data_IF_390136688141
#
_entry.id   IF_390136688141
#
_cell.length_a   1.000
_cell.length_b   1.000
_cell.length_c   1.000
_cell.angle_alpha   90.00
_cell.angle_beta   90.00
_cell.angle_gamma   90.00
#
_symmetry.space_group_name_H-M   'P 1'
#
loop_
_entity.id
_entity.type
_entity.pdbx_description
1 polymer ?
#
# COMPACT_ATOMS: atom_id res chain seq x y z
N UNK A 1 -30.23 -9.55 4.53
CA UNK A 1 -29.14 -9.54 2.82
C UNK A 1 -28.69 -8.99 3.88
N UNK A 2 -27.13 -8.27 3.43
CA UNK A 2 -26.27 -7.34 3.74
C UNK A 2 -26.90 -6.14 3.07
N UNK A 3 -27.11 -4.89 3.81
CA UNK A 3 -27.49 -3.97 2.82
C UNK A 3 -26.32 -3.44 2.47
N UNK A 4 -26.93 -2.86 1.12
CA UNK A 4 -26.33 -2.28 0.42
C UNK A 4 -26.02 -1.55 0.35
N UNK A 5 -25.11 -0.10 0.70
CA UNK A 5 -25.41 1.28 0.20
C UNK A 5 -24.43 1.39 -0.99
N UNK A 6 -24.92 2.03 -1.70
CA UNK A 6 -23.97 2.73 -3.29
C UNK A 6 -24.22 4.15 -2.83
N UNK A 7 -22.88 4.97 -3.24
CA UNK A 7 -22.28 6.01 -3.37
C UNK A 7 -22.93 6.23 -4.74
N UNK A 8 -23.66 7.96 -4.81
CA UNK A 8 -23.71 8.35 -5.74
C UNK A 8 -22.49 9.11 -6.22
N UNK A 9 -21.75 9.32 -6.83
CA UNK A 9 -20.59 10.75 -6.96
C UNK A 9 -20.43 11.19 -8.22
N UNK A 10 -20.23 12.34 -8.21
CA UNK A 10 -20.19 13.24 -9.47
C UNK A 10 -19.51 12.41 -10.65
N UNK A 11 -20.14 12.79 -11.87
CA UNK A 11 -19.76 11.89 -12.89
C UNK A 11 -18.95 12.35 -13.91
N UNK A 12 -18.05 11.68 -14.47
CA UNK A 12 -17.32 12.37 -15.43
C UNK A 12 -17.53 11.97 -17.08
N UNK A 13 -18.23 12.95 -17.65
CA UNK A 13 -18.86 13.18 -19.01
C UNK A 13 -17.44 13.03 -20.48
N UNK A 14 -16.15 13.20 -20.05
CA UNK A 14 -15.45 13.85 -20.53
C UNK A 14 -13.98 13.84 -20.19
N UNK A 15 -12.91 13.60 -21.30
CA UNK A 15 -11.48 12.86 -20.81
C UNK A 15 -11.14 14.08 -19.87
N UNK A 16 -11.39 15.64 -20.49
CA UNK A 16 -10.67 16.30 -19.51
C UNK A 16 -11.59 17.29 -18.39
N UNK A 17 -12.77 16.32 -17.83
CA UNK A 17 -13.29 17.13 -16.83
C UNK A 17 -12.94 16.79 -16.01
N UNK A 18 -12.61 17.55 -15.39
CA UNK A 18 -12.16 17.57 -13.49
C UNK A 18 -13.25 18.28 -12.59
N UNK A 19 -13.89 18.79 -12.76
CA UNK A 19 -15.32 18.89 -12.17
C UNK A 19 -16.48 19.36 -12.49
N UNK A 20 -17.92 19.17 -11.99
CA UNK A 20 -18.71 19.50 -12.42
C UNK A 20 -19.96 19.89 -11.44
N UNK A 21 -21.18 20.75 -11.88
CA UNK A 21 -21.79 21.92 -10.90
C UNK A 21 -23.13 20.88 -11.03
N UNK A 22 -23.56 21.02 -9.47
CA UNK A 22 -25.07 20.18 -9.48
C UNK A 22 -26.27 20.65 -9.51
N UNK A 23 -26.55 21.01 -10.71
CA UNK A 23 -27.66 22.17 -11.09
C UNK A 23 -28.91 22.37 -10.60
N UNK A 24 -29.69 20.96 -10.18
CA UNK A 24 -30.77 20.54 -9.37
C UNK A 24 -30.80 19.00 -9.70
N UNK A 25 -31.97 19.04 -7.64
CA UNK A 25 -31.92 17.40 -7.78
C UNK A 25 -32.99 17.05 -8.83
N UNK A 26 -33.89 15.50 -9.00
CA UNK A 26 -34.93 15.95 -9.48
C UNK A 26 -35.38 14.87 -8.96
N UNK A 27 -34.82 13.79 -8.20
CA UNK A 27 -34.94 12.69 -7.46
C UNK A 27 -35.22 13.38 -5.68
N UNK A 28 -36.12 13.06 -5.05
CA UNK A 28 -36.13 13.27 -3.71
C UNK A 28 -35.51 12.49 -2.87
N UNK A 29 -35.15 13.07 -1.24
CA UNK A 29 -34.59 11.86 -0.48
C UNK A 29 -36.30 11.21 0.12
N UNK A 30 -35.74 9.74 0.36
CA UNK A 30 -37.01 8.98 0.24
C UNK A 30 -37.69 8.14 -0.81
N UNK A 31 -37.38 8.62 -2.11
CA UNK A 31 -37.72 7.89 -3.08
C UNK A 31 -37.11 6.92 -3.83
N UNK A 32 -37.75 6.36 -3.96
CA UNK A 32 -37.57 4.65 -4.60
C UNK A 32 -37.29 4.94 -6.07
N UNK A 33 -36.33 4.59 -6.43
CA UNK A 33 -35.47 4.58 -7.95
C UNK A 33 -34.83 3.41 -8.30
N UNK A 34 -34.51 3.15 -9.76
CA UNK A 34 -34.76 1.91 -10.86
C UNK A 34 -33.15 2.25 -10.90
N UNK A 35 -32.39 1.52 -12.11
CA UNK A 35 -31.43 1.96 -12.19
C UNK A 35 -31.85 1.93 -13.68
N UNK A 36 -31.29 3.22 -14.20
CA UNK A 36 -31.66 4.27 -15.19
C UNK A 36 -32.22 5.48 -14.81
N UNK A 37 -33.15 5.49 -13.89
CA UNK A 37 -33.89 6.30 -13.49
C UNK A 37 -33.11 7.98 -13.20
N UNK A 38 -33.86 9.16 -13.77
CA UNK A 38 -33.04 10.24 -13.25
C UNK A 38 -33.15 11.00 -12.00
N UNK A 39 -31.96 11.08 -12.01
CA UNK A 39 -31.70 11.57 -10.35
C UNK A 39 -31.44 13.09 -10.12
N UNK A 40 -30.62 13.98 -11.09
CA UNK A 40 -30.06 14.89 -10.79
C UNK A 40 -29.93 15.63 -12.69
N UNK A 41 -29.59 17.01 -12.34
CA UNK A 41 -28.75 17.70 -13.58
C UNK A 41 -27.64 17.98 -13.22
N UNK A 42 -26.09 17.44 -14.31
CA UNK A 42 -25.11 18.36 -13.80
C UNK A 42 -25.01 19.16 -14.96
N UNK A 43 -24.35 20.15 -14.85
CA UNK A 43 -24.25 21.25 -15.53
C UNK A 43 -22.17 21.13 -15.38
N UNK A 44 -21.68 21.14 -16.71
CA UNK A 44 -20.65 21.19 -16.93
C UNK A 44 -19.86 22.71 -17.74
N UNK A 45 -18.93 23.37 -17.77
CA UNK A 45 -18.20 23.89 -18.81
C UNK A 45 -18.91 23.65 -20.43
N UNK A 46 -19.38 22.55 -20.66
CA UNK A 46 -19.62 22.38 -22.02
C UNK A 46 -20.85 21.89 -22.50
N UNK A 47 -21.62 21.36 -21.70
CA UNK A 47 -23.12 20.70 -21.92
C UNK A 47 -23.26 20.86 -20.26
N UNK A 48 -25.12 20.32 -20.02
CA UNK A 48 -25.91 20.29 -19.00
C UNK A 48 -26.59 18.64 -19.47
N UNK A 49 -26.06 17.79 -18.86
CA UNK A 49 -26.82 16.55 -18.90
C UNK A 49 -27.48 15.85 -17.55
N UNK A 50 -28.48 15.32 -17.55
CA UNK A 50 -28.98 14.36 -16.76
C UNK A 50 -28.25 13.06 -16.28
N UNK A 51 -28.16 13.39 -15.06
CA UNK A 51 -27.30 11.97 -14.38
C UNK A 51 -27.89 10.69 -14.01
N UNK A 52 -28.33 9.92 -14.40
CA UNK A 52 -29.16 8.61 -14.35
C UNK A 52 -28.42 7.78 -13.24
N UNK A 53 -29.57 6.80 -12.18
CA UNK A 53 -28.99 5.90 -11.16
C UNK A 53 -28.43 4.70 -11.84
N UNK A 54 -27.39 4.55 -10.77
CA UNK A 54 -26.48 3.32 -11.27
C UNK A 54 -26.97 2.35 -11.15
N UNK A 55 -28.04 2.21 -9.68
CA UNK A 55 -28.21 1.08 -9.51
C UNK A 55 -30.06 1.20 -9.28
N UNK A 56 -30.54 0.46 -8.33
CA UNK A 56 -31.90 0.28 -7.57
C UNK A 56 -31.67 0.42 -6.42
N UNK A 57 -32.78 1.17 -5.57
CA UNK A 57 -32.39 2.08 -4.71
C UNK A 57 -33.36 3.25 -3.97
N UNK A 58 -33.69 3.05 -2.32
CA UNK A 58 -33.88 4.45 -1.91
C UNK A 58 -33.20 5.25 -2.15
N UNK A 59 -33.05 6.65 -2.44
CA UNK A 59 -32.07 8.31 -2.15
C UNK A 59 -32.33 8.31 -0.44
N UNK A 60 -31.14 7.43 0.10
CA UNK A 60 -31.49 8.34 1.41
C UNK A 60 -30.66 9.52 2.20
N UNK A 61 -30.02 9.95 0.99
CA UNK A 61 -29.54 10.85 1.17
C UNK A 61 -28.92 12.08 0.05
N UNK A 62 -29.00 13.16 -0.17
CA UNK A 62 -28.77 13.95 -0.84
C UNK A 62 -27.53 15.03 -0.15
N UNK A 63 -25.83 14.58 -0.39
CA UNK A 63 -24.51 15.20 0.34
C UNK A 63 -24.56 16.42 -0.16
N UNK A 64 -24.77 16.81 -1.69
CA UNK A 64 -24.15 18.12 -2.26
C UNK A 64 -26.11 18.65 -2.09
N UNK A 65 -25.33 20.14 -2.28
CA UNK A 65 -26.59 21.09 -2.49
C UNK A 65 -26.77 21.49 -4.01
N UNK A 66 -27.96 21.70 -4.34
CA UNK A 66 -28.22 22.44 -6.08
C UNK A 66 -27.26 23.44 -5.89
N UNK A 67 -27.16 23.96 -7.02
CA UNK A 67 -25.42 24.96 -7.08
C UNK A 67 -24.46 24.63 -7.03
N UNK A 68 -24.11 23.43 -6.11
CA UNK A 68 -22.88 23.32 -6.08
C UNK A 68 -21.66 22.84 -7.23
N UNK A 69 -20.29 23.25 -7.10
CA UNK A 69 -19.57 22.55 -8.16
C UNK A 69 -18.70 21.78 -7.31
N UNK A 70 -18.56 20.25 -7.80
CA UNK A 70 -17.83 19.25 -6.94
C UNK A 70 -16.61 19.10 -8.15
N UNK A 71 -15.94 18.12 -7.68
CA UNK A 71 -14.56 17.29 -8.52
C UNK A 71 -15.15 16.13 -8.76
N UNK A 72 -15.28 15.36 -10.13
CA UNK A 72 -15.27 14.15 -10.46
C UNK A 72 -15.20 13.39 -9.43
N UNK A 73 -15.71 12.50 -9.20
CA UNK A 73 -15.56 11.62 -8.07
C UNK A 73 -16.41 11.76 -6.56
N UNK A 74 -16.25 13.37 -6.83
CA UNK A 74 -16.75 13.89 -4.85
C UNK A 74 -18.32 13.00 -4.72
N UNK A 75 -18.87 12.70 -3.80
CA UNK A 75 -19.92 11.69 -3.10
C UNK A 75 -21.66 13.39 -3.31
N UNK A 76 -22.18 12.77 -4.04
CA UNK A 76 -23.52 13.80 -4.34
C UNK A 76 -24.43 12.96 -3.22
N UNK A 77 -24.60 11.83 -3.47
CA UNK A 77 -25.80 11.47 -2.72
C UNK A 77 -25.17 9.97 -2.39
N UNK A 78 -26.64 9.44 -1.69
CA UNK A 78 -26.37 7.81 -1.25
C UNK A 78 -27.80 7.06 -1.52
N UNK A 79 -27.67 5.98 -1.98
CA UNK A 79 -28.54 5.38 -2.58
C UNK A 79 -28.32 3.75 -1.56
N UNK A 80 -29.77 3.47 -0.80
CA UNK A 80 -29.41 2.20 0.17
C UNK A 80 -30.94 1.46 0.26
N UNK A 81 -30.47 0.39 0.72
CA UNK A 81 -32.25 -0.13 0.90
C UNK A 81 -32.91 0.56 2.52
N UNK A 82 -34.04 0.51 2.12
CA UNK A 82 -35.13 0.97 2.88
C UNK A 82 -35.17 0.75 4.27
N UNK A 83 -34.65 0.00 4.82
CA UNK A 83 -34.38 -0.87 6.23
C UNK A 83 -32.85 -0.84 6.50
N UNK A 84 -31.96 0.21 5.99
CA UNK A 84 -30.49 0.60 5.97
C UNK A 84 -30.46 1.37 7.30
N UNK A 85 -29.85 1.45 8.31
CA UNK A 85 -30.20 2.44 9.97
C UNK A 85 -29.40 3.53 8.90
N UNK A 86 -29.80 4.89 9.84
CA UNK A 86 -29.20 6.00 9.78
C UNK A 86 -28.24 6.08 9.80
N UNK A 87 -27.85 5.45 11.16
CA UNK A 87 -26.16 5.37 11.97
C UNK A 87 -24.79 5.09 10.46
N UNK A 88 -25.70 4.10 9.71
CA UNK A 88 -24.65 3.39 8.74
C UNK A 88 -24.38 3.94 7.75
N UNK A 89 -25.35 5.16 7.13
CA UNK A 89 -25.85 5.97 6.35
C UNK A 89 -24.40 7.30 6.62
N UNK A 90 -24.72 7.47 8.07
CA UNK A 90 -23.96 9.01 8.28
C UNK A 90 -22.31 8.12 8.49
N UNK A 91 -22.28 6.76 9.10
CA UNK A 91 -21.09 6.59 8.80
C UNK A 91 -20.27 6.29 7.50
N UNK A 92 -21.19 5.95 6.73
CA UNK A 92 -20.39 5.81 5.44
C UNK A 92 -20.13 7.13 4.40
N UNK A 93 -20.78 8.14 4.65
CA UNK A 93 -20.82 9.60 4.51
C UNK A 93 -19.67 10.36 4.74
N UNK A 94 -19.41 9.85 6.11
CA UNK A 94 -18.22 10.40 7.09
C UNK A 94 -16.91 9.68 6.51
N UNK A 95 -16.88 8.28 6.10
CA UNK A 95 -15.62 7.95 5.99
C UNK A 95 -15.41 7.29 4.46
N UNK A 96 -16.60 8.03 3.08
CA UNK A 96 -16.42 8.09 2.03
C UNK A 96 -15.03 9.02 1.71
N UNK A 97 -13.89 8.81 0.88
CA UNK A 97 -13.39 9.59 0.17
C UNK A 97 -12.74 9.05 -1.26
N UNK A 98 -13.47 10.06 -2.00
CA UNK A 98 -13.47 10.11 -3.32
C UNK A 98 -12.18 9.76 -3.78
N UNK A 99 -11.86 9.05 -4.80
CA UNK A 99 -10.97 8.45 -5.45
C UNK A 99 -10.83 9.71 -6.44
N UNK A 100 -10.57 11.32 -6.37
CA UNK A 100 -10.71 12.38 -7.22
C UNK A 100 -9.06 12.18 -8.12
N UNK A 101 -9.04 12.53 -9.76
CA UNK A 101 -7.59 12.99 -9.90
C UNK A 101 -7.30 14.86 -9.53
N UNK A 102 -7.15 15.00 -8.49
CA UNK A 102 -6.50 16.27 -7.97
C UNK A 102 -5.21 16.85 -9.18
N UNK A 103 -5.41 18.23 -9.43
CA UNK A 103 -4.56 19.45 -10.08
C UNK A 103 -4.59 20.26 -9.19
N UNK A 104 -4.28 21.50 -8.73
CA UNK A 104 -3.26 22.32 -7.78
C UNK A 104 -4.30 23.54 -7.75
N UNK A 105 -4.55 23.52 -6.78
CA UNK A 105 -4.26 24.97 -5.76
C UNK A 105 -4.86 25.01 -4.63
N UNK A 106 -3.87 26.12 -4.00
CA UNK A 106 -4.14 26.36 -2.15
C UNK A 106 -4.12 25.51 -1.38
N UNK A 107 -2.49 25.62 -0.61
CA UNK A 107 -2.45 25.34 0.83
C UNK A 107 -2.61 26.19 2.19
N UNK A 108 -2.80 25.74 3.30
CA UNK A 108 -2.02 25.47 4.05
C UNK A 108 -2.27 23.77 4.85
N UNK A 109 -0.97 23.49 4.80
CA UNK A 109 -0.18 22.44 5.34
C UNK A 109 -1.10 21.21 6.41
N UNK A 110 -1.60 20.12 5.80
CA UNK A 110 -1.12 19.21 6.42
C UNK A 110 -1.45 17.90 5.51
N UNK A 111 -0.66 17.45 5.04
CA UNK A 111 0.07 15.76 4.27
C UNK A 111 -1.26 15.33 3.69
N UNK A 112 -1.39 15.67 2.36
CA UNK A 112 -1.85 15.13 1.36
C UNK A 112 -0.62 14.74 0.88
N UNK A 113 0.23 14.50 0.79
CA UNK A 113 1.65 14.17 0.18
C UNK A 113 1.84 13.11 -1.24
N UNK A 114 1.28 13.75 -1.98
CA UNK A 114 1.92 13.06 -3.27
C UNK A 114 3.20 13.07 -3.33
N UNK A 115 3.23 11.71 -4.27
CA UNK A 115 4.62 10.98 -4.17
C UNK A 115 5.44 12.35 -5.39
N UNK A 116 6.81 12.68 -4.77
CA UNK A 116 7.69 13.52 -5.65
C UNK A 116 9.10 12.79 -5.90
N UNK A 117 9.55 13.15 -6.84
CA UNK A 117 11.17 12.78 -7.69
C UNK A 117 11.94 13.18 -6.37
N UNK A 118 12.87 11.94 -5.76
CA UNK A 118 14.15 13.20 -4.95
C UNK A 118 15.18 12.49 -5.38
N UNK A 119 16.21 13.23 -5.61
CA UNK A 119 17.80 12.30 -6.38
C UNK A 119 18.58 12.01 -4.97
N UNK A 120 18.81 10.69 -5.31
CA UNK A 120 19.66 10.34 -4.32
C UNK A 120 20.55 9.68 -4.91
N UNK A 121 22.26 10.50 -4.66
CA UNK A 121 23.07 9.79 -5.17
C UNK A 121 23.05 9.89 -6.67
N UNK A 122 23.12 9.25 -7.52
CA UNK A 122 22.23 8.88 -9.23
C UNK A 122 21.48 8.30 -9.26
N UNK A 123 20.47 7.79 -8.46
CA UNK A 123 19.36 7.53 -8.80
C UNK A 123 18.48 9.00 -8.38
N UNK A 124 17.01 9.03 -8.98
CA UNK A 124 16.08 9.12 -9.31
C UNK A 124 14.81 8.92 -7.94
N UNK A 125 14.15 8.86 -6.86
CA UNK A 125 13.44 7.69 -5.82
C UNK A 125 12.18 8.45 -6.24
N UNK A 126 11.16 8.09 -6.77
CA UNK A 126 10.08 8.70 -6.00
C UNK A 126 9.31 8.30 -5.12
N UNK A 127 8.97 9.06 -4.14
CA UNK A 127 9.22 9.08 -2.78
C UNK A 127 8.17 9.86 -2.10
N UNK A 128 7.38 9.33 -1.22
CA UNK A 128 5.95 9.71 -0.79
C UNK A 128 6.34 10.17 0.92
N UNK A 129 6.24 11.23 1.59
CA UNK A 129 6.43 12.09 2.47
C UNK A 129 5.29 12.27 3.27
N UNK A 130 4.72 11.75 4.54
CA UNK A 130 3.60 12.27 4.92
C UNK A 130 3.75 12.06 6.49
N UNK A 131 2.38 12.61 7.07
CA UNK A 131 2.85 12.92 8.45
C UNK A 131 3.68 13.63 9.21
N UNK A 132 3.55 13.48 10.83
CA UNK A 132 4.24 14.72 12.01
C UNK A 132 5.38 14.78 11.35
N UNK A 133 6.09 15.70 12.04
CA UNK A 133 7.66 15.61 12.05
C UNK A 133 8.08 15.00 14.08
N UNK A 134 6.78 14.51 14.66
CA UNK A 134 7.33 13.97 16.15
C UNK A 134 7.52 12.53 15.97
N UNK A 135 8.67 12.27 16.58
CA UNK A 135 9.16 10.78 17.24
C UNK A 135 10.33 10.35 16.10
N UNK A 136 10.62 9.14 16.49
CA UNK A 136 11.58 8.89 15.37
C UNK A 136 10.32 8.35 13.84
N UNK A 137 10.76 8.77 12.53
CA UNK A 137 10.10 8.15 11.27
C UNK A 137 10.52 7.09 10.66
N UNK A 138 9.07 6.66 9.97
CA UNK A 138 9.52 5.14 9.67
C UNK A 138 9.74 5.42 8.04
N UNK A 139 10.16 4.38 7.68
CA UNK A 139 10.79 4.09 6.13
C UNK A 139 9.83 2.43 5.95
N UNK A 140 8.99 2.68 4.51
CA UNK A 140 8.23 1.53 4.26
C UNK A 140 9.09 1.76 2.71
N UNK A 141 9.67 0.08 3.28
CA UNK A 141 10.41 -0.60 1.80
C UNK A 141 9.34 -1.40 0.99
N UNK A 142 8.80 -1.58 0.02
CA UNK A 142 7.90 -2.98 -0.95
C UNK A 142 9.39 -3.91 -1.17
N UNK A 143 8.49 -5.29 -1.75
CA UNK A 143 8.60 -6.14 -2.37
C UNK A 143 9.65 -6.01 -3.61
N UNK A 144 9.53 -7.44 -4.06
CA UNK A 144 10.30 -7.45 -5.37
C UNK A 144 8.93 -7.02 -6.74
N UNK A 145 8.72 -6.47 -7.27
CA UNK A 145 7.77 -5.91 -8.66
C UNK A 145 6.79 -5.14 -7.69
N UNK A 146 6.98 -4.87 -6.19
CA UNK A 146 6.22 -3.88 -6.03
C UNK A 146 6.52 -1.83 -6.60
N UNK A 147 5.43 -1.35 -5.71
CA UNK A 147 5.70 0.04 -6.05
C UNK A 147 5.39 0.59 -4.38
N UNK A 148 5.40 1.94 -4.44
CA UNK A 148 4.79 2.90 -3.22
C UNK A 148 3.44 2.60 -3.13
N UNK A 149 2.41 2.22 -3.94
CA UNK A 149 0.93 1.72 -3.76
C UNK A 149 1.00 0.31 -3.04
N UNK A 150 2.01 -0.22 -2.56
CA UNK A 150 1.86 -1.58 -2.02
C UNK A 150 1.72 -0.71 -0.24
N UNK A 151 1.61 0.18 -0.05
CA UNK A 151 1.60 0.42 0.98
C UNK A 151 0.69 1.94 1.33
N UNK A 152 -0.73 1.71 0.23
CA UNK A 152 -1.39 3.01 0.56
C UNK A 152 -2.50 2.95 2.30
N UNK A 153 -2.68 1.18 2.18
CA UNK A 153 -3.46 1.35 3.59
C UNK A 153 -2.83 1.27 4.36
N UNK A 154 -1.36 1.18 4.79
CA UNK A 154 0.04 1.53 6.06
C UNK A 154 0.42 2.89 6.19
N UNK A 155 0.99 3.37 5.22
CA UNK A 155 1.36 4.46 5.73
C UNK A 155 0.52 6.05 6.32
N UNK A 156 -0.74 5.69 5.67
CA UNK A 156 -1.83 6.66 5.94
C UNK A 156 -2.35 6.65 7.20
N UNK A 157 -2.62 5.11 7.45
CA UNK A 157 -2.88 4.86 8.95
C UNK A 157 -1.55 4.80 10.05
N UNK A 158 -0.16 5.00 9.04
CA UNK A 158 0.68 5.26 10.51
C UNK A 158 1.34 6.44 10.48
N UNK A 159 0.84 7.28 9.61
CA UNK A 159 1.23 8.86 9.28
C UNK A 159 0.16 9.79 10.25
N UNK A 160 -0.58 9.72 10.87
CA UNK A 160 -1.22 9.99 11.66
C UNK A 160 -0.40 10.46 12.93
N UNK A 161 0.44 9.59 13.41
CA UNK A 161 1.30 9.83 14.53
C UNK A 161 2.69 10.12 14.59
N UNK A 162 3.24 10.21 13.15
CA UNK A 162 4.46 10.40 12.97
C UNK A 162 4.89 10.13 11.21
N UNK A 163 6.15 11.13 11.09
CA UNK A 163 6.51 10.88 9.42
C UNK A 163 6.69 9.64 9.07
N UNK A 164 6.40 9.60 7.84
CA UNK A 164 6.37 7.64 7.31
C UNK A 164 6.57 7.98 6.04
N UNK A 165 7.68 7.78 5.50
CA UNK A 165 8.35 7.65 4.16
C UNK A 165 8.01 6.03 3.27
N UNK A 166 7.26 6.50 2.34
CA UNK A 166 7.14 5.15 1.55
C UNK A 166 7.86 5.97 0.11
N UNK A 167 8.66 4.76 -0.63
CA UNK A 167 9.42 5.45 -2.05
C UNK A 167 9.08 3.76 -3.12
N UNK A 168 9.71 4.07 -4.03
CA UNK A 168 9.93 3.30 -5.28
C UNK A 168 11.35 2.74 -4.72
N UNK A 169 11.23 1.55 -4.80
CA UNK A 169 13.14 0.80 -5.02
C UNK A 169 13.72 1.14 -6.39
N UNK A 170 15.00 1.41 -7.12
CA UNK A 170 15.47 1.30 -7.75
C UNK A 170 15.04 -0.03 -8.68
N UNK A 171 14.47 0.76 -9.87
CA UNK A 171 14.16 -0.59 -10.74
C UNK A 171 12.38 -0.69 -10.68
N UNK A 172 11.77 -0.05 -9.70
CA UNK A 172 10.50 0.05 -9.22
C UNK A 172 9.88 0.69 -9.81
N UNK A 173 8.30 1.33 -9.94
CA UNK A 173 7.38 2.31 -9.88
C UNK A 173 7.85 3.36 -10.57
N UNK A 174 8.00 4.96 -10.44
CA UNK A 174 8.44 5.74 -11.03
C UNK A 174 9.85 6.54 -10.60
N UNK A 175 10.74 5.29 -9.66
CA UNK A 175 12.04 5.47 -9.84
C UNK A 175 12.98 5.15 -11.00
N UNK A 176 13.55 5.44 -10.91
CA UNK A 176 15.23 5.25 -11.75
C UNK A 176 15.23 3.92 -11.73
N UNK A 177 15.56 3.63 -13.24
CA UNK A 177 15.41 1.79 -13.88
C UNK A 177 17.03 1.18 -13.52
N UNK A 178 18.03 2.33 -13.17
CA UNK A 178 19.95 1.88 -12.77
C UNK A 178 19.37 1.37 -11.49
N UNK A 179 19.38 -0.25 -11.23
CA UNK A 179 19.45 -1.25 -10.29
C UNK A 179 21.13 -1.45 -9.43
N UNK A 180 21.90 -1.21 -10.30
CA UNK A 180 23.47 -1.41 -9.92
C UNK A 180 23.53 -3.19 -10.66
N UNK A 181 24.20 -3.53 -9.41
CA UNK A 181 24.54 -4.70 -9.18
C UNK A 181 23.31 -5.64 -8.92
N UNK A 182 22.29 -5.05 -8.22
CA UNK A 182 21.06 -5.50 -7.77
C UNK A 182 20.69 -6.51 -6.62
N UNK A 183 22.13 -6.38 -5.76
CA UNK A 183 22.16 -6.74 -4.98
C UNK A 183 21.55 -6.26 -3.46
N UNK A 184 20.95 -7.39 -2.07
CA UNK A 184 20.43 -6.46 -1.47
C UNK A 184 21.25 -5.76 -0.72
N UNK A 185 22.79 -5.80 -0.64
CA UNK A 185 23.48 -4.72 -0.24
C UNK A 185 23.74 -3.19 -1.08
N UNK A 186 23.63 -3.27 -2.55
CA UNK A 186 23.64 -2.01 -3.65
C UNK A 186 21.97 -1.40 -2.81
N UNK A 187 20.62 -2.13 -2.47
CA UNK A 187 19.61 -1.73 -2.43
C UNK A 187 19.71 -1.17 -1.54
N UNK A 188 20.32 -1.61 -0.01
CA UNK A 188 20.34 -1.09 1.28
C UNK A 188 21.30 -0.01 0.97
N UNK A 189 22.37 0.14 0.59
CA UNK A 189 23.27 1.47 0.42
C UNK A 189 21.99 2.75 -0.39
N UNK A 190 21.21 2.20 -0.98
CA UNK A 190 20.22 3.35 -1.93
C UNK A 190 19.53 3.95 -0.84
N UNK A 191 19.00 3.11 0.55
CA UNK A 191 18.52 3.25 0.93
C UNK A 191 18.93 3.74 2.51
N UNK A 192 20.09 3.63 2.98
CA UNK A 192 20.66 4.58 3.62
C UNK A 192 21.13 6.17 2.59
N UNK A 193 21.47 6.08 1.64
CA UNK A 193 21.55 7.17 0.75
C UNK A 193 20.42 8.38 0.80
N UNK A 194 19.41 7.54 0.80
CA UNK A 194 18.18 8.11 0.97
C UNK A 194 17.85 8.73 2.23
N UNK A 195 17.88 8.03 3.61
CA UNK A 195 18.22 8.52 4.76
C UNK A 195 18.92 9.67 5.23
N UNK A 196 20.29 10.10 4.50
CA UNK A 196 20.88 10.78 4.35
C UNK A 196 20.34 12.32 3.28
N UNK A 197 20.51 11.83 2.36
CA UNK A 197 19.25 13.07 1.82
C UNK A 197 18.34 13.66 1.96
N UNK A 198 17.08 12.76 3.30
CA UNK A 198 16.25 13.40 3.57
C UNK A 198 16.53 13.98 5.12
N UNK A 199 17.52 14.03 5.44
CA UNK A 199 18.64 14.35 6.78
C UNK A 199 17.84 13.10 7.97
N UNK A 200 17.17 12.00 7.89
CA UNK A 200 17.02 10.90 9.30
C UNK A 200 17.98 10.17 9.12
N UNK A 201 18.75 10.57 10.64
CA UNK A 201 19.92 10.23 11.18
C UNK A 201 19.37 8.30 11.40
N UNK A 202 18.33 8.55 11.71
CA UNK A 202 17.80 7.46 12.41
C UNK A 202 16.31 6.84 12.40
N UNK A 203 15.53 5.66 11.88
CA UNK A 203 14.21 5.59 11.21
C UNK A 203 13.80 3.85 11.84
N UNK A 204 12.50 3.73 11.70
CA UNK A 204 11.97 2.75 12.45
C UNK A 204 11.72 1.72 10.82
N UNK A 205 12.08 0.76 10.73
CA UNK A 205 12.19 0.08 9.08
C UNK A 205 10.93 -0.63 8.86
N UNK A 206 10.09 -0.78 8.02
CA UNK A 206 9.31 -1.67 7.60
C UNK A 206 9.66 -1.98 6.37
N UNK A 207 9.88 -3.49 6.30
CA UNK A 207 10.18 -4.08 5.18
C UNK A 207 9.60 -5.09 4.59
N UNK A 208 9.18 -5.41 3.37
CA UNK A 208 8.32 -6.50 3.33
C UNK A 208 9.38 -7.25 2.27
N UNK A 209 9.20 -8.44 2.38
CA UNK A 209 9.77 -9.59 1.03
C UNK A 209 11.17 -9.00 0.68
N UNK A 210 10.92 -8.77 -0.11
CA UNK A 210 12.54 -8.54 -0.42
C UNK A 210 13.25 -7.02 -0.01
N UNK A 211 11.74 -6.11 0.29
CA UNK A 211 11.94 -4.80 1.33
C UNK A 211 12.49 -5.50 2.80
N UNK A 212 12.02 -6.92 3.68
CA UNK A 212 12.51 -6.94 4.31
C UNK A 212 13.88 -7.39 4.40
N UNK A 213 14.70 -7.95 3.53
CA UNK A 213 16.05 -8.38 3.40
C UNK A 213 17.04 -7.58 2.82
N UNK A 214 16.16 -6.37 2.72
CA UNK A 214 17.01 -4.76 2.44
C UNK A 214 17.11 -4.16 4.37
N UNK A 215 15.94 -4.56 4.55
CA UNK A 215 16.12 -3.91 6.04
C UNK A 215 16.94 -4.53 7.00
N UNK A 216 16.60 -6.13 6.62
CA UNK A 216 18.15 -6.90 7.15
C UNK A 216 19.90 -6.51 7.32
N UNK A 217 19.65 -6.29 6.03
CA UNK A 217 21.21 -6.05 5.33
C UNK A 217 21.64 -4.14 5.70
N UNK A 218 20.51 -3.47 6.12
CA UNK A 218 20.49 -1.94 6.48
C UNK A 218 21.20 -1.99 7.78
N UNK A 219 20.36 -3.11 8.61
CA UNK A 219 20.61 -3.09 10.07
C UNK A 219 22.27 -3.72 10.00
N UNK A 220 22.59 -4.77 9.22
CA UNK A 220 23.85 -5.60 9.29
C UNK A 220 24.69 -3.96 8.85
N UNK A 221 24.80 -3.27 7.69
CA UNK A 221 25.74 -2.66 7.09
C UNK A 221 26.33 -0.85 7.90
N UNK A 222 24.82 -0.55 8.23
CA UNK A 222 24.35 0.60 9.26
C UNK A 222 23.51 0.56 10.14
N UNK A 223 24.10 -0.30 11.53
CA UNK A 223 23.00 -0.68 12.22
C UNK A 223 22.47 1.03 12.80
N UNK A 224 23.50 2.19 12.91
CA UNK A 224 23.04 3.35 13.87
C UNK A 224 21.76 3.93 13.18
N UNK A 225 21.31 3.91 11.65
CA UNK A 225 20.23 4.76 11.50
C UNK A 225 18.93 3.87 11.42
N UNK A 226 18.91 2.45 12.06
CA UNK A 226 18.25 1.64 11.99
C UNK A 226 17.66 1.58 13.75
N UNK A 227 16.50 2.30 14.02
CA UNK A 227 15.56 2.54 15.59
C UNK A 227 15.41 0.86 15.74
N UNK A 228 14.27 0.44 14.96
CA UNK A 228 13.78 -0.69 14.87
C UNK A 228 13.29 -1.61 13.44
N UNK A 229 13.07 -2.65 13.25
CA UNK A 229 12.85 -3.56 12.05
C UNK A 229 11.11 -4.10 12.16
N UNK A 230 10.62 -4.13 11.74
CA UNK A 230 8.77 -4.39 11.17
C UNK A 230 9.17 -5.20 9.29
N UNK A 231 9.27 -6.86 9.68
CA UNK A 231 9.33 -7.50 8.87
C UNK A 231 8.16 -7.87 8.31
N UNK A 232 7.71 -7.96 7.23
CA UNK A 232 6.39 -8.47 6.18
C UNK A 232 6.94 -9.49 5.51
N UNK A 233 6.66 -10.89 6.06
CA UNK A 233 7.36 -12.28 5.09
C UNK A 233 8.22 -11.81 4.28
N UNK A 234 9.72 -11.93 5.19
CA UNK A 234 11.16 -11.17 4.64
C UNK A 234 11.54 -12.08 3.71
N UNK A 235 12.41 -12.13 2.57
CA UNK A 235 13.49 -12.40 2.27
C UNK A 235 14.85 -12.63 3.15
N UNK A 236 15.54 -13.10 2.90
CA UNK A 236 16.64 -13.89 4.01
C UNK A 236 16.68 -14.38 4.80
N UNK A 237 15.75 -15.29 5.27
CA UNK A 237 15.56 -16.08 6.92
C UNK A 237 15.03 -17.33 5.97
N UNK A 238 15.59 -18.07 5.43
CA UNK A 238 15.39 -19.19 4.17
C UNK A 238 16.01 -19.55 3.13
N UNK A 239 16.32 -20.58 2.44
CA UNK A 239 17.07 -20.64 1.52
C UNK A 239 15.90 -20.56 0.42
N UNK A 240 15.01 -21.06 0.00
CA UNK A 240 13.75 -21.00 -1.13
C UNK A 240 12.89 -19.99 -1.08
N UNK A 241 12.53 -19.30 -2.74
CA UNK A 241 12.39 -18.59 -2.77
C UNK A 241 11.01 -19.53 -3.97
N UNK A 242 9.51 -19.00 -3.80
CA UNK A 242 8.66 -19.71 -5.43
C UNK A 242 9.64 -19.23 -6.59
N UNK A 243 10.05 -19.69 -7.55
CA UNK A 243 10.79 -19.44 -8.93
C UNK A 243 9.73 -19.43 -9.80
N UNK A 244 8.65 -19.86 -9.93
CA UNK A 244 7.79 -19.83 -10.63
C UNK A 244 6.99 -17.99 -10.55
N UNK A 245 6.92 -17.90 -9.20
CA UNK A 245 6.70 -16.40 -9.32
C UNK A 245 7.17 -15.68 -9.87
N UNK A 246 8.98 -15.36 -9.30
CA UNK A 246 10.26 -14.25 -9.87
C UNK A 246 9.95 -14.28 -10.94
N UNK A 247 10.28 -15.42 -11.99
CA UNK A 247 10.42 -15.57 -13.40
C UNK A 247 8.95 -15.31 -14.13
N UNK A 248 7.84 -15.49 -13.82
CA UNK A 248 6.31 -15.26 -14.07
C UNK A 248 6.08 -13.75 -13.98
N UNK A 249 6.49 -13.60 -13.06
CA UNK A 249 6.27 -11.38 -12.57
C UNK A 249 7.41 -10.79 -13.78
N UNK A 250 8.51 -11.53 -13.88
CA UNK A 250 9.27 -10.55 -15.26
C UNK A 250 8.74 -10.87 -16.12
N UNK A 251 8.42 -11.78 -16.72
CA UNK A 251 8.16 -12.56 -18.06
C UNK A 251 6.66 -11.85 -18.44
N UNK A 252 5.77 -12.16 -17.53
CA UNK A 252 4.22 -12.24 -18.03
C UNK A 252 4.08 -11.40 -18.81
N UNK A 253 3.36 -10.91 -19.89
CA UNK A 253 3.13 -9.88 -20.32
C UNK A 253 1.05 -9.68 -20.66
N UNK A 254 0.61 -10.93 -20.38
CA UNK A 254 -0.96 -11.07 -20.72
C UNK A 254 -1.37 -10.64 -19.50
N UNK A 255 -2.70 -10.32 -19.25
CA UNK A 255 -3.45 -9.71 -18.27
C UNK A 255 -3.39 -11.02 -17.56
N UNK A 256 -4.29 -11.67 -18.23
CA UNK A 256 -4.47 -13.40 -17.59
C UNK A 256 -3.20 -13.69 -16.49
N UNK A 257 -2.07 -14.23 -17.58
CA UNK A 257 -1.39 -14.87 -16.35
C UNK A 257 -0.41 -13.86 -15.74
N UNK A 258 -0.32 -12.42 -15.57
CA UNK A 258 -0.25 -11.82 -14.90
C UNK A 258 -1.57 -11.89 -13.60
N UNK A 259 -2.97 -12.04 -13.84
CA UNK A 259 -3.60 -12.05 -12.58
C UNK A 259 -3.35 -13.43 -12.01
N UNK A 260 -2.70 -14.43 -12.29
CA UNK A 260 -2.76 -15.59 -11.51
C UNK A 260 -1.05 -15.58 -11.28
N UNK A 261 -0.49 -15.05 -11.48
CA UNK A 261 1.21 -14.47 -10.84
C UNK A 261 0.45 -13.68 -10.19
N UNK A 262 0.01 -12.57 -9.31
CA UNK A 262 -0.46 -11.63 -8.58
C UNK A 262 -1.17 -12.58 -7.39
N UNK A 263 -1.99 -13.74 -7.92
CA UNK A 263 -2.51 -14.52 -6.95
C UNK A 263 -1.78 -15.17 -6.14
N UNK A 264 -0.49 -15.36 -6.58
CA UNK A 264 0.03 -16.22 -5.68
C UNK A 264 0.48 -15.43 -4.52
N UNK A 265 0.18 -14.24 -4.12
CA UNK A 265 0.79 -13.10 -2.91
C UNK A 265 -0.33 -12.96 -1.84
N UNK A 266 -1.48 -13.56 -2.29
CA UNK A 266 -2.84 -13.60 -1.52
C UNK A 266 -3.08 -14.57 -1.18
N UNK A 267 -3.61 -14.71 0.03
CA UNK A 267 -4.80 -16.06 0.41
C UNK A 267 -6.04 -15.86 -0.52
N UNK A 268 -6.99 -14.79 -0.43
CA UNK A 268 -7.92 -14.40 -0.38
C UNK A 268 -8.04 -13.63 -2.19
N UNK A 269 -7.93 -14.92 -3.42
CA UNK A 269 -7.44 -14.60 -4.66
C UNK A 269 -8.74 -13.57 -5.41
N UNK A 270 -9.74 -13.32 -4.68
CA UNK A 270 -10.55 -12.12 -4.94
C UNK A 270 -10.04 -10.72 -4.54
N UNK A 271 -8.99 -10.59 -4.15
CA UNK A 271 -8.26 -9.20 -3.80
C UNK A 271 -7.78 -8.37 -4.77
N UNK A 272 -7.23 -9.75 -6.07
CA UNK A 272 -6.19 -9.17 -7.48
C UNK A 272 -7.69 -9.36 -8.35
N UNK A 273 -7.78 -7.79 -8.55
CA UNK A 273 -8.91 -6.90 -9.52
C UNK A 273 -8.24 -6.60 -10.48
N UNK A 274 -8.85 -6.38 -11.50
CA UNK A 274 -8.45 -6.02 -13.08
C UNK A 274 -7.36 -4.60 -13.01
N UNK A 275 -7.83 -3.87 -11.88
CA UNK A 275 -7.32 -2.47 -11.91
C UNK A 275 -5.65 -2.61 -11.04
N UNK A 276 -5.13 -3.33 -10.31
CA UNK A 276 -4.31 -3.95 -9.96
C UNK A 276 -2.99 -4.66 -11.18
N UNK A 277 -3.69 -5.95 -11.69
CA UNK A 277 -2.97 -5.99 -13.03
C UNK A 277 -2.80 -5.08 -13.66
N UNK A 278 -3.88 -3.96 -14.14
CA UNK A 278 -3.99 -3.29 -15.59
C UNK A 278 -2.33 -2.16 -14.88
N UNK A 279 -2.58 -1.96 -13.55
CA UNK A 279 -1.25 -1.05 -13.32
C UNK A 279 0.17 -1.95 -13.00
N UNK A 280 0.27 -3.10 -12.75
CA UNK A 280 1.38 -4.08 -12.67
C UNK A 280 2.23 -4.06 -14.18
N UNK A 281 1.15 -4.04 -14.66
CA UNK A 281 1.35 -4.78 -16.35
C UNK A 281 1.62 -3.29 -16.54
N UNK A 282 1.41 -1.87 -16.63
CA UNK A 282 1.93 -0.65 -16.95
C UNK A 282 3.64 -0.10 -16.43
N UNK A 283 3.36 -0.12 -15.04
CA UNK A 283 4.43 -0.58 -14.36
C UNK A 283 6.15 -1.22 -14.55
N UNK A 284 5.37 -2.41 -15.31
CA UNK A 284 6.55 -3.29 -16.08
C UNK A 284 7.13 -2.54 -17.50
N UNK A 285 5.90 -1.95 -18.22
CA UNK A 285 6.07 -1.34 -19.22
C UNK A 285 7.16 -0.09 -19.65
N UNK A 286 7.57 0.52 -18.78
CA UNK A 286 8.16 1.31 -18.39
C UNK A 286 9.75 1.21 -19.28
N UNK A 287 10.52 2.09 -19.26
CA UNK A 287 11.92 1.97 -20.48
C UNK A 287 12.51 1.04 -19.14
N UNK A 288 13.13 0.01 -19.48
CA UNK A 288 14.15 -0.67 -18.64
C UNK A 288 13.86 -1.20 -17.43
N UNK A 289 12.17 -1.01 -16.93
CA UNK A 289 11.76 -1.69 -15.81
C UNK A 289 12.21 -3.40 -15.72
N UNK A 290 11.68 -3.77 -17.05
CA UNK A 290 12.24 -5.71 -16.88
C UNK A 290 13.55 -5.91 -17.05
N UNK A 291 14.55 -5.17 -17.54
CA UNK A 291 15.79 -5.49 -17.23
C UNK A 291 16.00 -5.18 -15.65
N UNK A 292 15.67 -4.10 -15.25
CA UNK A 292 15.91 -3.78 -13.99
C UNK A 292 15.99 -5.11 -12.66
N UNK A 293 14.41 -5.19 -13.08
CA UNK A 293 13.87 -6.47 -12.63
C UNK A 293 14.49 -7.97 -12.96
N UNK A 294 14.81 -8.38 -13.88
CA UNK A 294 15.99 -8.99 -13.84
C UNK A 294 17.27 -9.40 -13.85
N UNK A 295 17.50 -8.13 -13.60
CA UNK A 295 19.01 -8.05 -12.71
C UNK A 295 18.47 -8.37 -11.48
N UNK A 296 17.41 -7.89 -10.77
CA UNK A 296 17.41 -8.01 -9.31
C UNK A 296 16.98 -9.24 -9.16
N UNK A 297 16.43 -10.43 -9.77
CA UNK A 297 16.33 -11.38 -9.62
C UNK A 297 17.30 -12.25 -9.75
N UNK A 298 17.65 -11.61 -10.86
CA UNK A 298 18.98 -12.95 -10.70
C UNK A 298 20.27 -12.52 -9.36
N UNK A 299 20.19 -11.45 -9.05
CA UNK A 299 21.13 -10.70 -8.02
C UNK A 299 20.20 -11.61 -6.88
N UNK A 300 19.36 -11.70 -6.69
CA UNK A 300 18.94 -11.81 -5.25
C UNK A 300 18.17 -13.63 -5.03
N UNK A 301 17.27 -13.80 -6.49
CA UNK A 301 16.53 -15.21 -6.45
C UNK A 301 17.12 -15.97 -7.47
N UNK A 302 18.45 -16.07 -7.82
CA UNK A 302 19.05 -17.32 -9.17
C UNK A 302 18.10 -18.48 -8.35
N UNK A 303 17.72 -18.82 -9.69
CA UNK A 303 17.10 -20.54 -9.58
C UNK A 303 15.96 -21.12 -8.78
N UNK A 304 15.65 -19.70 -7.96
CA UNK A 304 14.46 -19.82 -7.21
C UNK A 304 15.05 -19.95 -5.69
N UNK A 305 16.11 -19.60 -5.59
CA UNK A 305 17.08 -19.77 -4.03
C UNK A 305 17.41 -18.19 -3.96
N UNK A 306 17.08 -18.04 -2.63
CA UNK A 306 17.91 -16.67 -1.91
C UNK A 306 19.45 -16.50 -1.69
N UNK A 307 19.90 -15.85 -2.03
CA UNK A 307 21.50 -15.89 -1.90
C UNK A 307 21.81 -15.72 -0.64
N UNK A 308 21.39 -14.40 0.17
CA UNK A 308 21.65 -14.22 1.32
C UNK A 308 20.76 -14.91 2.56
N UNK A 309 22.03 -15.39 3.41
CA UNK A 309 21.35 -15.59 4.61
C UNK A 309 21.77 -14.72 5.76
N UNK A 310 20.67 -13.93 6.02
CA UNK A 310 20.21 -12.91 7.15
C UNK A 310 20.00 -13.44 8.39
N UNK A 311 19.69 -15.00 8.81
CA UNK A 311 19.20 -14.87 10.31
C UNK A 311 20.39 -14.76 10.74
N UNK A 312 22.21 -14.74 10.74
CA UNK A 312 23.24 -14.50 12.08
C UNK A 312 22.69 -12.75 12.24
N UNK A 313 22.48 -11.67 11.20
CA UNK A 313 21.84 -10.37 11.52
C UNK A 313 20.94 -10.05 12.49
N UNK A 314 19.76 -11.67 13.40
CA UNK A 314 18.80 -11.41 14.31
C UNK A 314 19.44 -11.79 15.30
N UNK A 315 20.49 -12.58 15.25
CA UNK A 315 20.69 -13.53 16.32
C UNK A 315 21.94 -12.49 17.07
N UNK A 316 22.56 -11.02 16.74
CA UNK A 316 23.28 -9.86 17.29
C UNK A 316 22.31 -8.97 17.84
N UNK A 317 20.62 -9.09 17.93
CA UNK A 317 20.07 -8.41 18.87
C UNK A 317 20.43 -7.03 18.20
N UNK A 318 21.06 -6.44 17.77
CA UNK A 318 21.13 -5.09 17.14
C UNK A 318 19.89 -4.05 17.15
N UNK A 319 18.59 -4.36 16.91
CA UNK A 319 17.93 -3.32 17.25
C UNK A 319 16.65 -4.10 17.41
N UNK A 320 15.60 -3.78 18.22
CA UNK A 320 14.48 -4.34 18.05
C UNK A 320 13.67 -4.69 16.90
N UNK A 321 13.55 -6.08 16.89
CA UNK A 321 12.83 -6.78 15.62
C UNK A 321 11.36 -7.41 16.19
N UNK A 322 10.23 -7.07 15.00
CA UNK A 322 8.89 -8.00 15.22
C UNK A 322 8.74 -8.61 13.89
N UNK A 323 8.27 -9.67 13.58
CA UNK A 323 8.20 -10.43 12.07
C UNK A 323 6.61 -10.35 12.15
N UNK A 324 6.10 -10.18 11.12
CA UNK A 324 4.49 -10.40 10.74
C UNK A 324 4.78 -11.74 9.22
N UNK A 325 3.94 -13.03 9.21
CA UNK A 325 4.20 -13.68 8.08
C UNK A 325 2.60 -14.29 8.06
N UNK A 326 1.97 -14.26 6.48
CA UNK A 326 0.81 -15.54 6.33
C UNK A 326 0.92 -16.85 6.14
N UNK A 327 0.33 -17.30 7.02
CA UNK A 327 0.33 -19.09 6.58
C UNK A 327 0.76 -19.67 5.44
N UNK A 328 -0.11 -19.00 5.13
CA UNK A 328 -0.48 -19.35 3.62
C UNK A 328 0.30 -18.89 2.37
N UNK A 329 1.28 -18.20 2.57
CA UNK A 329 1.99 -17.83 1.65
C UNK A 329 2.69 -18.67 1.05
N UNK A 330 2.83 -18.73 -0.11
CA UNK A 330 3.19 -19.04 -1.74
C UNK A 330 4.68 -19.06 -2.06
N UNK A 331 5.01 -17.70 -1.82
CA UNK A 331 6.31 -17.37 -2.18
C UNK A 331 7.15 -17.50 -1.27
N UNK A 332 7.38 -17.12 0.09
CA UNK A 332 8.49 -17.89 1.15
C UNK A 332 7.15 -18.04 2.31
N UNK A 333 7.88 -19.62 2.26
CA UNK A 333 7.49 -20.16 3.40
C UNK A 333 7.54 -19.85 4.78
N UNK A 334 5.98 -19.84 5.33
CA UNK A 334 6.65 -19.63 6.92
C UNK A 334 7.50 -20.82 8.13
N UNK A 335 7.71 -21.51 7.35
CA UNK A 335 8.40 -22.38 7.91
C UNK A 335 9.32 -21.49 8.10
N UNK A 336 10.02 -20.76 7.36
CA UNK A 336 11.35 -19.77 7.66
C UNK A 336 11.45 -19.54 8.76
N UNK A 337 10.17 -18.99 9.67
CA UNK A 337 10.12 -18.34 10.87
C UNK A 337 10.76 -19.37 12.40
N UNK A 338 10.91 -20.68 12.14
CA UNK A 338 11.08 -21.30 12.81
C UNK A 338 12.54 -21.31 13.08
N UNK A 339 12.62 -21.68 14.66
CA UNK A 339 14.39 -21.31 14.62
C UNK A 339 14.82 -19.70 14.77
N UNK A 340 14.01 -19.25 14.81
CA UNK A 340 14.52 -17.64 15.21
C UNK A 340 15.24 -17.61 16.55
N UNK A 341 15.51 -16.34 17.19
CA UNK A 341 15.79 -16.46 18.30
C UNK A 341 14.16 -16.37 19.22
N UNK A 342 13.78 -16.52 20.38
CA UNK A 342 12.49 -16.51 20.83
C UNK A 342 12.72 -14.95 21.45
N UNK A 343 13.46 -13.97 21.34
CA UNK A 343 13.28 -12.67 21.68
C UNK A 343 12.52 -11.93 20.75
N UNK A 344 12.63 -12.59 19.43
CA UNK A 344 11.67 -11.87 18.32
C UNK A 344 10.55 -12.02 18.07
N UNK A 345 9.22 -11.31 18.27
CA UNK A 345 7.66 -11.96 18.92
C UNK A 345 7.94 -12.36 17.17
N UNK A 346 6.98 -13.17 16.33
CA UNK A 346 6.63 -13.51 15.11
C UNK A 346 5.24 -13.64 15.13
N UNK A 347 4.09 -12.98 14.45
CA UNK A 347 3.03 -13.22 14.57
C UNK A 347 2.43 -13.69 13.04
N UNK A 348 1.93 -15.08 13.26
CA UNK A 348 1.65 -15.77 11.80
C UNK A 348 0.37 -15.60 11.96
N UNK A 349 0.01 -14.93 10.56
CA UNK A 349 -2.02 -14.98 9.98
C UNK A 349 -2.46 -16.08 9.68
N UNK A 350 -3.42 -17.06 10.25
CA UNK A 350 -4.02 -17.65 9.29
C UNK A 350 -4.80 -16.99 8.21
N UNK A 351 -5.10 -18.11 7.05
CA UNK A 351 -5.77 -17.44 5.71
C UNK A 351 -5.20 -16.00 5.30
N UNK A 352 -3.84 -15.81 5.72
CA UNK A 352 -3.12 -15.16 4.78
C UNK A 352 -2.24 -15.18 3.84
N UNK A 353 -1.59 -14.65 2.81
CA UNK A 353 -0.53 -14.77 1.97
C UNK A 353 0.59 -14.36 2.10
N UNK A 354 1.34 -13.89 1.35
CA UNK A 354 2.35 -12.92 1.40
C UNK A 354 2.35 -11.79 1.49
N UNK A 355 1.29 -11.05 1.60
CA UNK A 355 0.94 -9.76 1.50
C UNK A 355 -0.01 -9.47 3.25
N UNK A 356 0.58 -9.45 3.93
CA UNK A 356 -0.17 -9.18 5.26
C UNK A 356 -0.48 -8.09 5.75
N UNK A 357 0.48 -6.56 4.83
CA UNK A 357 0.36 -5.29 5.01
C UNK A 357 -1.32 -5.08 4.13
N UNK A 358 -1.90 -6.16 3.06
CA UNK A 358 -2.68 -5.86 2.41
C UNK A 358 -4.37 -6.70 3.30
N UNK A 359 -3.66 -7.89 3.17
CA UNK A 359 -5.12 -8.60 4.04
C UNK A 359 -5.27 -8.59 5.17
N UNK A 360 -4.13 -8.33 6.18
CA UNK A 360 -4.48 -7.64 7.63
C UNK A 360 -4.24 -6.46 7.93
N UNK A 361 -4.27 -5.81 7.05
CA UNK A 361 -4.06 -4.26 7.46
C UNK A 361 -4.16 -3.20 8.42
N UNK A 362 -5.23 -3.51 9.09
CA UNK A 362 -5.79 -3.06 10.62
C UNK A 362 -4.95 -3.56 11.73
N UNK A 363 -4.63 -5.10 11.57
CA UNK A 363 -3.57 -6.09 12.80
C UNK A 363 -2.16 -5.71 12.51
N UNK A 364 -1.75 -5.29 11.32
CA UNK A 364 -0.14 -5.19 11.23
C UNK A 364 -0.35 -4.24 10.84
N UNK A 365 -1.12 -2.67 11.07
CA UNK A 365 -1.19 -1.54 11.31
C UNK A 365 -1.16 -1.04 12.56
N UNK A 366 -2.03 -2.01 13.47
CA UNK A 366 -1.91 -1.55 14.94
C UNK A 366 -0.56 -2.00 16.06
N UNK A 367 -0.19 -3.18 15.49
CA UNK A 367 0.99 -4.10 15.88
C UNK A 367 2.05 -2.86 15.30
N UNK A 368 2.66 -2.44 14.18
CA UNK A 368 3.51 -1.39 13.79
C UNK A 368 3.85 -0.45 14.97
N UNK A 369 2.20 0.32 14.71
CA UNK A 369 2.00 1.53 15.37
C UNK A 369 2.00 1.42 16.95
N UNK A 370 1.75 0.12 18.12
CA UNK A 370 2.18 -0.05 19.26
C UNK A 370 3.85 -0.01 19.43
N UNK A 371 4.12 -1.09 18.33
CA UNK A 371 5.45 -1.11 18.66
C UNK A 371 6.62 -0.48 18.06
N UNK A 372 7.10 0.99 17.55
CA UNK A 372 6.90 1.99 17.73
C UNK A 372 7.03 3.16 18.46
N UNK A 373 6.16 2.89 19.46
CA UNK A 373 6.16 3.62 20.72
C UNK A 373 7.03 3.75 21.32
N UNK A 374 7.34 2.03 21.79
CA UNK A 374 8.48 1.46 22.84
C UNK A 374 8.90 0.19 22.24
N UNK A 375 9.84 0.46 21.56
CA UNK A 375 10.01 -0.95 20.88
C UNK A 375 10.66 -2.17 22.27
N UNK A 376 11.55 -1.66 23.08
CA UNK A 376 12.12 -2.42 23.60
C UNK A 376 11.11 -2.69 25.04
N UNK A 377 10.13 -2.54 25.34
CA UNK A 377 8.90 -2.16 25.95
C UNK A 377 7.98 -3.46 25.46
N UNK A 378 8.12 -3.43 24.18
CA UNK A 378 6.95 -4.04 23.32
C UNK A 378 7.68 -5.72 23.65
N UNK A 379 9.09 -5.83 23.52
CA UNK A 379 9.77 -6.70 23.21
C UNK A 379 9.88 -7.97 24.44
N UNK A 380 9.97 -6.48 25.71
CA UNK A 380 9.52 -7.58 26.71
C UNK A 380 8.20 -8.05 27.46
N UNK A 381 7.53 -6.90 26.92
CA UNK A 381 5.72 -7.64 27.19
C UNK A 381 5.98 -9.08 26.21
N UNK A 382 6.16 -9.04 25.25
CA UNK A 382 5.63 -10.39 24.34
C UNK A 382 6.85 -12.01 24.85
N UNK A 383 8.16 -11.29 25.63
CA UNK A 383 8.41 -12.82 26.46
C UNK A 383 8.30 -13.05 27.30
N UNK A 384 7.25 -12.25 27.94
CA UNK A 384 6.18 -12.43 29.49
C UNK A 384 5.13 -13.48 28.92
N UNK A 385 4.40 -13.09 27.87
CA UNK A 385 3.07 -14.20 27.04
C UNK A 385 3.64 -15.19 26.60
N UNK A 386 5.01 -15.79 26.02
CA UNK A 386 5.44 -16.88 25.79
C UNK A 386 6.17 -17.83 26.86
N UNK A 387 5.71 -17.06 27.94
CA UNK A 387 6.80 -18.20 29.18
C UNK A 387 5.28 -18.00 29.84
N UNK A 388 4.38 -17.64 29.75
CA UNK A 388 2.97 -18.12 30.42
C UNK A 388 2.06 -19.27 29.76
#
# INVERSE_FOLDING_TARGET
MPNTITALTMPKFGLAMTEGKLASWTAKVGQSVQQGDELADIETTKITSSYESPAAGVLRKQVAQAGETLPVGALIGVLADADTPDVDIEAFIKNFHADTPADATATPEANSGEPKLVTVGEHTLNVRDVGTQAGTPLVLVHGFGGDISNWLLTQDALAADRRVIAFDLPGHGASSKNVGTGTLTFLAGVVSDLLQTLKIEKAHIVGHSLGGGIALTLLRDHPDQVASLNLLAPAGLGKDVNADFISAFVESESSRDMKAVLQMLVYNKALVGRRMVDAVLRARRLDGARDALRVIAKACFPNGHQVDDLRPVLAGGAAPTQIFWGKEDEILSVSNASGLPQMIPVKVFEETGHLPQLERATDVNTAIATFVKDPEAALSMARMDATA
#
